data_IF_404161697235
#
_entry.id   IF_404161697235
#
_cell.length_a   1.000
_cell.length_b   1.000
_cell.length_c   1.000
_cell.angle_alpha   90.00
_cell.angle_beta   90.00
_cell.angle_gamma   90.00
#
_symmetry.space_group_name_H-M   'P 1'
#
loop_
_entity.id
_entity.type
_entity.pdbx_description
1 polymer ?
#
# COMPACT_ATOMS: atom_id res chain seq x y z
N UNK A 1 5.18 4.69 -20.88
CA UNK A 1 5.03 3.28 -21.97
C UNK A 1 6.05 3.15 -22.77
N UNK A 2 6.76 1.82 -23.26
CA UNK A 2 7.39 1.56 -23.81
C UNK A 2 6.64 1.68 -25.22
N UNK A 3 6.71 2.42 -26.20
CA UNK A 3 6.11 1.81 -27.71
C UNK A 3 7.15 0.18 -28.13
N UNK A 4 6.37 -1.01 -28.35
CA UNK A 4 6.79 -2.16 -28.57
C UNK A 4 7.44 -1.96 -30.09
N UNK A 5 8.86 -2.02 -30.08
CA UNK A 5 9.36 -2.02 -31.02
C UNK A 5 9.94 -3.71 -32.01
N UNK A 6 9.26 -4.07 -33.19
CA UNK A 6 10.19 -5.14 -34.02
C UNK A 6 10.77 -4.85 -35.01
N UNK A 7 12.39 -5.34 -34.78
CA UNK A 7 13.10 -5.21 -36.17
C UNK A 7 12.76 -6.17 -37.14
N UNK A 8 13.00 -5.57 -38.13
CA UNK A 8 13.07 -6.37 -39.82
C UNK A 8 14.41 -5.78 -40.52
N UNK A 9 15.41 -7.31 -40.18
CA UNK A 9 16.84 -7.22 -40.50
C UNK A 9 17.10 -8.41 -41.90
N UNK A 10 18.11 -8.15 -42.67
CA UNK A 10 18.32 -8.65 -43.73
C UNK A 10 19.38 -9.87 -43.20
N UNK A 11 20.05 -9.74 -41.89
CA UNK A 11 20.91 -10.63 -41.44
C UNK A 11 20.35 -11.53 -40.66
N UNK A 12 20.26 -12.53 -40.70
CA UNK A 12 19.49 -13.69 -39.68
C UNK A 12 20.54 -14.43 -38.89
N UNK A 13 22.25 -14.24 -38.76
CA UNK A 13 23.15 -14.37 -37.75
C UNK A 13 22.52 -14.47 -36.40
N UNK A 14 23.31 -15.14 -35.51
CA UNK A 14 22.99 -15.45 -33.83
C UNK A 14 23.67 -13.91 -33.25
N UNK A 15 24.77 -13.57 -33.64
CA UNK A 15 25.17 -11.96 -33.53
C UNK A 15 24.38 -10.76 -33.27
N UNK A 16 23.86 -11.10 -34.72
CA UNK A 16 23.09 -9.79 -35.01
C UNK A 16 21.79 -9.89 -34.35
N UNK A 17 20.99 -11.31 -34.05
CA UNK A 17 19.63 -11.57 -33.26
C UNK A 17 20.04 -10.89 -31.43
N UNK A 18 20.97 -10.94 -31.05
CA UNK A 18 21.61 -11.08 -29.89
C UNK A 18 21.57 -9.19 -29.57
N UNK A 19 22.17 -8.97 -30.91
CA UNK A 19 22.50 -7.20 -30.57
C UNK A 19 21.57 -6.82 -30.39
N UNK A 20 20.29 -6.89 -31.57
CA UNK A 20 18.91 -6.44 -32.03
C UNK A 20 18.35 -6.39 -30.60
N UNK A 21 17.89 -7.72 -29.61
CA UNK A 21 17.21 -8.35 -28.45
C UNK A 21 17.89 -7.32 -27.09
N UNK A 22 19.10 -6.80 -27.56
CA UNK A 22 20.50 -6.17 -26.48
C UNK A 22 19.54 -4.41 -26.76
N UNK A 23 19.80 -4.35 -27.69
CA UNK A 23 19.03 -3.09 -28.10
C UNK A 23 17.79 -2.54 -27.66
N UNK A 24 17.55 -3.31 -27.01
CA UNK A 24 15.60 -2.85 -26.57
C UNK A 24 14.82 -3.51 -27.52
N UNK A 25 14.83 -3.93 -28.50
CA UNK A 25 13.90 -4.39 -29.34
C UNK A 25 13.11 -5.44 -28.75
N UNK A 26 11.55 -5.73 -28.56
CA UNK A 26 11.06 -6.76 -28.39
C UNK A 26 10.88 -7.99 -29.16
N UNK A 27 10.80 -8.03 -30.21
CA UNK A 27 11.43 -9.00 -31.24
C UNK A 27 12.06 -8.67 -32.65
N UNK A 28 12.47 -9.85 -33.38
CA UNK A 28 13.12 -9.67 -34.44
C UNK A 28 12.20 -10.19 -36.05
N UNK A 29 12.50 -9.64 -36.83
CA UNK A 29 12.07 -11.10 -38.25
C UNK A 29 13.68 -10.94 -39.36
N UNK A 30 13.74 -11.91 -39.53
CA UNK A 30 14.82 -11.76 -40.43
C UNK A 30 14.05 -11.34 -41.95
N UNK A 31 14.58 -11.00 -43.78
CA UNK A 31 13.91 -11.32 -44.43
C UNK A 31 14.76 -12.52 -44.79
N UNK A 32 14.09 -13.04 -46.26
CA UNK A 32 12.77 -12.59 -46.79
C UNK A 32 11.73 -13.11 -45.71
N UNK A 33 10.81 -12.49 -45.36
CA UNK A 33 9.40 -12.80 -44.27
C UNK A 33 8.45 -13.16 -44.41
N UNK A 34 7.46 -13.72 -44.50
CA UNK A 34 6.21 -14.37 -44.49
C UNK A 34 5.33 -13.59 -43.98
N UNK A 35 4.41 -13.06 -44.63
CA UNK A 35 2.76 -12.47 -44.20
C UNK A 35 2.56 -12.46 -42.64
N UNK A 36 2.46 -13.94 -43.12
CA UNK A 36 1.54 -14.42 -41.67
C UNK A 36 2.87 -14.75 -40.36
N UNK A 37 3.61 -15.03 -40.42
CA UNK A 37 4.86 -14.77 -39.20
C UNK A 37 4.85 -13.35 -38.81
N UNK A 38 4.77 -12.43 -40.07
CA UNK A 38 4.72 -11.17 -39.05
C UNK A 38 3.74 -11.01 -38.29
N UNK A 39 2.23 -11.26 -38.84
CA UNK A 39 1.56 -11.06 -38.17
C UNK A 39 1.13 -11.91 -36.89
N UNK A 40 1.62 -13.01 -36.71
CA UNK A 40 1.62 -13.90 -35.20
C UNK A 40 2.66 -13.28 -34.36
N UNK A 41 3.86 -12.74 -34.79
CA UNK A 41 4.52 -12.00 -34.31
C UNK A 41 4.15 -10.97 -33.29
N UNK A 42 3.41 -10.12 -34.34
CA UNK A 42 2.75 -8.51 -34.19
C UNK A 42 1.92 -8.93 -33.09
N UNK A 43 0.79 -10.09 -33.14
CA UNK A 43 0.07 -10.15 -32.05
C UNK A 43 0.24 -10.98 -30.71
N UNK A 44 2.06 -11.57 -30.66
CA UNK A 44 2.47 -11.59 -29.68
C UNK A 44 3.07 -10.39 -29.00
N UNK A 45 3.60 -9.59 -29.63
CA UNK A 45 4.16 -8.57 -28.90
C UNK A 45 3.00 -7.49 -28.38
N UNK A 46 2.14 -7.02 -29.32
CA UNK A 46 0.80 -6.88 -29.08
C UNK A 46 0.20 -7.12 -27.27
N UNK A 47 -0.15 -8.18 -27.44
CA UNK A 47 -0.55 -9.20 -26.42
C UNK A 47 0.52 -9.00 -25.04
N UNK A 48 2.03 -9.55 -24.63
CA UNK A 48 2.68 -8.74 -23.49
C UNK A 48 2.65 -7.44 -23.33
N UNK A 49 2.72 -6.79 -24.68
CA UNK A 49 2.38 -4.82 -24.24
C UNK A 49 1.31 -4.95 -23.69
N UNK A 50 0.20 -5.30 -23.94
CA UNK A 50 -1.37 -5.11 -23.23
C UNK A 50 -1.26 -5.31 -21.47
N UNK A 51 -0.68 -6.93 -21.40
CA UNK A 51 -0.36 -7.48 -20.09
C UNK A 51 0.64 -6.75 -19.33
N UNK A 52 1.86 -6.03 -19.74
CA UNK A 52 2.41 -5.34 -19.21
C UNK A 52 2.18 -3.76 -18.07
N UNK A 53 0.99 -3.81 -19.38
CA UNK A 53 0.30 -2.52 -19.26
C UNK A 53 -1.07 -2.62 -17.95
N UNK A 54 -1.37 -3.19 -17.89
CA UNK A 54 -2.39 -3.87 -17.40
C UNK A 54 -1.87 -4.22 -15.92
N UNK A 55 -0.87 -4.73 -15.95
CA UNK A 55 0.23 -4.85 -14.75
C UNK A 55 0.45 -3.74 -14.14
N UNK A 56 1.07 -2.59 -14.84
CA UNK A 56 1.66 -1.20 -14.15
C UNK A 56 0.51 0.06 -13.58
N UNK A 57 -0.86 -0.83 -14.47
CA UNK A 57 -2.30 -0.11 -13.98
C UNK A 57 -2.53 -0.77 -12.62
N UNK A 58 -2.26 -1.97 -12.87
CA UNK A 58 -3.18 -3.00 -11.25
C UNK A 58 -2.10 -2.06 -10.70
N UNK A 59 -0.59 -2.19 -10.49
CA UNK A 59 0.45 -1.66 -9.41
C UNK A 59 0.42 -0.32 -9.22
N UNK A 60 -0.36 0.69 -9.85
CA UNK A 60 -0.84 2.24 -9.46
C UNK A 60 -2.03 2.19 -9.27
N UNK A 61 -3.11 1.32 -9.46
CA UNK A 61 -4.39 1.65 -8.68
C UNK A 61 -4.26 0.70 -7.06
N UNK A 62 -3.62 -0.21 -7.21
CA UNK A 62 -3.63 -0.96 -5.37
C UNK A 62 -2.69 -0.56 -4.89
N UNK A 63 -1.23 -0.01 -4.71
CA UNK A 63 -0.37 0.51 -4.20
C UNK A 63 -0.05 1.89 -4.03
N UNK A 64 0.16 2.59 -2.73
CA UNK A 64 0.82 3.64 -2.81
C UNK A 64 2.55 3.41 -3.57
N UNK A 65 2.65 4.78 -4.60
CA UNK A 65 3.75 4.69 -4.53
C UNK A 65 5.09 4.89 -3.69
N UNK A 66 4.78 5.66 -2.64
CA UNK A 66 5.75 6.31 -1.89
C UNK A 66 6.27 5.00 -0.64
N UNK A 67 5.19 4.37 -0.48
CA UNK A 67 5.18 2.87 0.67
C UNK A 67 5.06 1.72 0.42
N UNK A 68 4.70 1.61 -0.93
CA UNK A 68 4.62 0.12 -1.42
C UNK A 68 3.74 -0.71 -0.85
N UNK A 69 2.77 -0.07 0.42
CA UNK A 69 1.85 -1.01 0.79
C UNK A 69 0.44 -0.75 -0.08
N UNK A 70 -0.92 -1.40 0.57
CA UNK A 70 -1.92 -0.66 -0.57
C UNK A 70 -2.52 0.61 -0.49
N UNK A 71 -3.30 0.96 -1.86
CA UNK A 71 -3.66 1.83 -1.49
C UNK A 71 -5.05 2.19 -0.71
N UNK A 72 -5.66 3.28 -0.46
CA UNK A 72 -7.24 3.19 0.18
C UNK A 72 -7.97 2.30 -0.58
N UNK A 73 -7.94 2.53 -1.66
CA UNK A 73 -9.50 1.48 -2.38
C UNK A 73 -8.85 0.50 -1.75
N UNK A 74 -7.55 -0.02 -2.53
CA UNK A 74 -7.34 -1.49 -2.36
C UNK A 74 -7.15 -2.02 -0.67
N UNK A 75 -6.86 -1.65 0.18
CA UNK A 75 -7.12 -1.54 1.53
C UNK A 75 -8.34 -1.68 1.89
N UNK A 76 -9.24 -0.73 1.26
CA UNK A 76 -11.00 -1.03 1.73
C UNK A 76 -11.70 -2.27 1.33
N UNK A 77 -10.95 -2.34 -0.16
CA UNK A 77 -11.53 -3.76 -0.68
C UNK A 77 -11.09 -5.14 -0.56
N UNK A 78 -9.94 -4.91 0.31
CA UNK A 78 -9.17 -6.31 1.04
C UNK A 78 -9.88 -6.16 2.17
N UNK A 79 -9.95 -5.67 3.09
CA UNK A 79 -10.62 -5.53 4.74
C UNK A 79 -11.99 -5.95 4.54
N UNK A 80 -13.35 -5.54 3.35
CA UNK A 80 -14.51 -5.99 3.28
C UNK A 80 -14.28 -7.38 2.63
N UNK A 81 -13.28 -7.95 1.60
CA UNK A 81 -13.01 -9.43 1.53
C UNK A 81 -12.63 -10.68 2.70
N UNK A 82 -11.58 -9.84 3.60
CA UNK A 82 -11.31 -10.48 4.75
C UNK A 82 -12.16 -9.92 6.00
N UNK A 83 -13.35 -9.02 6.17
CA UNK A 83 -14.44 -9.52 6.86
C UNK A 83 -15.09 -10.70 6.50
N UNK A 84 -15.68 -10.61 5.15
CA UNK A 84 -16.38 -11.25 5.08
C UNK A 84 -15.81 -12.88 4.78
N UNK A 85 -14.77 -13.04 4.74
CA UNK A 85 -14.64 -14.65 4.32
C UNK A 85 -13.73 -15.28 5.66
N UNK A 86 -14.48 -14.58 7.13
CA UNK A 86 -13.91 -14.87 8.39
C UNK A 86 -15.28 -14.43 9.13
N UNK A 87 -16.62 -15.04 9.46
CA UNK A 87 -17.02 -14.98 9.82
C UNK A 87 -17.40 -14.53 11.28
N UNK A 88 -16.81 -16.09 12.29
CA UNK A 88 -16.58 -16.02 13.15
C UNK A 88 -15.38 -15.02 13.64
N UNK A 89 -15.03 -14.35 13.37
CA UNK A 89 -13.39 -13.73 13.76
C UNK A 89 -14.24 -12.17 14.30
N UNK A 90 -13.99 -11.67 15.42
CA UNK A 90 -14.40 -10.03 15.54
C UNK A 90 -12.80 -9.19 15.08
N UNK A 91 -13.05 -8.15 14.29
CA UNK A 91 -12.16 -7.27 14.07
C UNK A 91 -12.08 -6.23 14.58
N UNK A 92 -10.81 -5.57 14.61
CA UNK A 92 -10.71 -3.63 14.41
C UNK A 92 -10.36 -2.93 13.09
N UNK A 93 -10.58 -2.04 13.14
CA UNK A 93 -10.35 -1.12 12.26
C UNK A 93 -9.44 0.15 13.29
N UNK A 94 -8.08 -0.24 12.71
CA UNK A 94 -6.93 1.33 13.49
C UNK A 94 -6.57 1.77 12.59
N UNK A 95 -6.66 3.29 12.33
CA UNK A 95 -6.50 4.31 11.95
C UNK A 95 -5.13 4.93 12.29
N UNK A 96 -4.47 4.90 12.14
CA UNK A 96 -2.60 5.59 12.24
C UNK A 96 -2.39 6.81 11.82
N UNK A 97 -2.47 8.01 12.24
CA UNK A 97 -2.46 9.21 11.85
C UNK A 97 -1.32 10.14 12.52
N UNK A 98 -0.31 10.19 11.68
CA UNK A 98 1.15 11.31 12.42
C UNK A 98 0.97 12.25 12.67
N UNK A 99 1.07 12.99 14.20
CA UNK A 99 0.68 14.12 14.33
C UNK A 99 1.57 15.16 13.76
N UNK A 100 1.23 16.44 13.43
CA UNK A 100 1.70 17.36 12.93
C UNK A 100 2.86 17.33 11.83
N UNK A 101 2.32 16.18 11.13
CA UNK A 101 3.19 16.12 9.89
C UNK A 101 3.86 17.02 9.08
N UNK A 102 2.56 17.85 8.95
CA UNK A 102 3.34 19.31 8.06
C UNK A 102 4.59 20.35 8.67
N UNK A 103 4.17 20.09 10.15
CA UNK A 103 5.52 21.39 10.71
C UNK A 103 6.51 20.08 10.03
N UNK A 104 6.81 18.50 10.47
CA UNK A 104 7.74 17.80 9.99
C UNK A 104 8.01 18.15 8.72
N UNK A 105 7.59 18.37 7.98
CA UNK A 105 8.10 18.50 6.84
C UNK A 105 8.51 20.07 6.58
N UNK A 106 7.95 20.67 7.19
CA UNK A 106 8.27 21.88 7.50
C UNK A 106 9.47 22.73 7.76
N UNK A 107 9.86 21.87 8.65
CA UNK A 107 11.68 21.97 9.80
C UNK A 107 12.12 20.92 8.79
N UNK A 108 12.15 20.07 8.32
CA UNK A 108 13.15 18.75 8.21
C UNK A 108 13.33 18.28 6.12
N UNK A 109 12.16 19.21 6.05
CA UNK A 109 11.43 19.01 4.33
C UNK A 109 11.00 17.68 4.18
N UNK A 110 10.85 17.91 3.10
CA UNK A 110 9.59 16.60 2.16
C UNK A 110 10.09 15.22 2.28
N UNK A 111 11.54 14.88 2.02
CA UNK A 111 12.45 14.40 2.20
C UNK A 111 12.45 13.31 3.22
N UNK A 112 12.65 14.13 3.98
CA UNK A 112 12.56 13.65 5.44
C UNK A 112 11.09 12.77 6.12
N UNK A 113 9.93 13.53 5.63
CA UNK A 113 8.44 13.12 5.48
C UNK A 113 8.60 11.60 4.87
N UNK A 114 9.22 12.09 3.74
CA UNK A 114 9.05 10.65 2.81
C UNK A 114 9.69 9.50 3.77
N UNK A 115 10.75 9.44 3.97
CA UNK A 115 11.30 8.44 4.67
C UNK A 115 10.73 8.46 6.15
N UNK A 116 10.37 8.94 6.58
CA UNK A 116 9.46 8.62 7.72
C UNK A 116 8.40 7.67 7.51
N UNK A 117 7.46 8.07 6.54
CA UNK A 117 6.52 7.53 5.82
C UNK A 117 6.40 5.80 5.42
N UNK A 118 7.89 6.26 4.72
CA UNK A 118 8.14 4.59 4.52
C UNK A 118 8.74 4.19 5.81
N UNK A 119 9.32 4.35 6.69
CA UNK A 119 9.60 3.50 8.21
C UNK A 119 8.29 3.38 8.59
N UNK A 120 7.21 3.69 8.72
CA UNK A 120 5.85 3.50 9.25
C UNK A 120 5.09 2.47 8.61
N UNK A 121 4.91 2.50 7.37
CA UNK A 121 4.45 1.48 5.90
C UNK A 121 5.68 0.70 6.45
N UNK A 122 6.79 0.33 6.59
CA UNK A 122 7.71 -1.03 7.31
C UNK A 122 7.14 -1.23 8.64
N UNK A 123 6.98 -0.70 9.26
CA UNK A 123 6.77 -1.42 10.59
C UNK A 123 5.14 -1.95 11.09
N UNK A 124 3.93 -1.37 10.04
CA UNK A 124 2.98 -1.70 9.99
C UNK A 124 2.86 -3.30 9.44
N UNK A 125 4.01 -2.86 8.19
CA UNK A 125 4.06 -4.73 7.24
C UNK A 125 4.66 -5.64 8.06
N UNK A 126 6.16 -5.27 8.76
CA UNK A 126 6.47 -6.45 9.86
C UNK A 126 5.31 -6.86 10.66
N UNK A 127 4.52 -6.25 11.30
CA UNK A 127 3.05 -6.29 12.17
C UNK A 127 2.64 -7.37 11.59
N UNK A 128 1.90 -7.37 10.43
CA UNK A 128 1.17 -7.80 9.63
C UNK A 128 1.48 -9.35 9.21
N UNK A 129 3.03 -9.44 9.36
CA UNK A 129 3.79 -10.56 9.06
C UNK A 129 3.66 -11.33 10.23
N UNK A 130 3.47 -11.24 11.38
CA UNK A 130 2.75 -11.82 12.28
C UNK A 130 1.81 -12.26 13.12
N UNK A 131 0.88 -11.07 12.25
CA UNK A 131 -0.65 -11.44 12.15
C UNK A 131 -1.51 -11.85 11.90
N UNK A 132 -2.19 -13.35 11.69
CA UNK A 132 -2.84 -13.55 10.74
C UNK A 132 -4.25 -12.96 10.40
N UNK A 133 -4.86 -12.57 9.30
CA UNK A 133 -6.14 -12.41 8.81
C UNK A 133 -5.96 -10.72 9.27
N UNK A 134 -4.79 -9.83 8.61
CA UNK A 134 -4.77 -8.96 8.67
C UNK A 134 -4.24 -7.91 7.48
N UNK A 135 -4.97 -6.70 6.75
CA UNK A 135 -4.83 -5.99 5.68
C UNK A 135 -4.43 -4.63 6.22
N UNK A 136 -3.29 -3.87 5.29
CA UNK A 136 -3.51 -2.40 5.63
C UNK A 136 -2.90 -1.79 5.01
N UNK A 137 -3.28 -0.59 4.72
CA UNK A 137 -2.84 0.43 3.41
C UNK A 137 -2.60 2.09 3.80
N UNK A 138 -2.33 2.28 3.20
CA UNK A 138 -2.33 4.13 3.27
C UNK A 138 -3.85 4.64 2.71
N UNK A 139 -4.29 5.60 3.68
CA UNK A 139 -5.28 6.66 3.73
C UNK A 139 -5.32 7.54 2.83
N UNK A 140 -4.59 8.21 3.35
CA UNK A 140 -4.29 9.57 2.83
C UNK A 140 -2.62 10.12 3.71
N UNK A 141 -2.56 11.16 3.26
CA UNK A 141 -1.18 11.79 3.03
C UNK A 141 0.03 11.27 3.94
N UNK A 142 -0.92 11.39 5.61
CA UNK A 142 0.12 11.09 6.74
C UNK A 142 -0.68 9.84 7.97
N UNK A 143 -2.17 9.15 6.84
CA UNK A 143 -2.95 8.30 7.20
C UNK A 143 -2.69 6.91 7.19
N UNK A 144 -2.26 6.14 7.88
CA UNK A 144 -2.31 4.96 7.83
C UNK A 144 -3.40 4.09 8.17
N UNK A 145 -4.39 2.82 7.42
CA UNK A 145 -5.43 1.62 8.43
C UNK A 145 -4.57 0.14 8.11
N UNK A 146 -4.87 -0.27 9.50
CA UNK A 146 -4.62 -0.98 9.72
C UNK A 146 -6.04 -2.01 9.93
N UNK A 147 -6.31 -3.03 8.99
CA UNK A 147 -7.53 -4.05 9.54
C UNK A 147 -7.59 -5.54 9.87
N UNK A 148 -7.63 -5.60 11.48
CA UNK A 148 -6.96 -6.88 12.06
C UNK A 148 -7.91 -7.46 13.10
N UNK A 149 -7.60 -8.44 13.43
CA UNK A 149 -9.02 -9.41 14.42
C UNK A 149 -8.37 -8.94 15.88
N UNK A 150 -9.62 -8.80 16.14
CA UNK A 150 -9.44 -8.00 17.44
C UNK A 150 -9.64 -9.00 18.72
N UNK A 151 -8.62 -9.10 19.52
CA UNK A 151 -8.31 -9.97 20.82
C UNK A 151 -8.87 -9.24 22.20
N UNK A 152 -9.70 -8.34 21.64
CA UNK A 152 -9.91 -7.62 23.16
C UNK A 152 -9.39 -5.76 23.67
N UNK A 153 -9.46 -5.29 24.14
CA UNK A 153 -9.08 -4.41 24.51
C UNK A 153 -7.68 -4.43 25.19
N UNK A 154 -7.22 -4.73 26.25
CA UNK A 154 -6.00 -4.75 26.92
C UNK A 154 -4.85 -5.21 25.51
N UNK A 155 -5.14 -6.42 24.93
CA UNK A 155 -4.29 -6.91 24.19
C UNK A 155 -4.12 -5.56 23.05
N UNK A 156 -5.20 -5.00 22.34
CA UNK A 156 -5.38 -3.91 21.63
C UNK A 156 -4.39 -3.06 21.61
N UNK A 157 -4.78 -2.84 23.25
CA UNK A 157 -3.62 -1.23 23.60
C UNK A 157 -2.03 -1.58 23.39
N UNK A 158 -2.26 -2.96 24.72
CA UNK A 158 -0.47 -2.94 24.38
C UNK A 158 0.33 -3.24 23.17
N UNK A 159 -0.64 -3.58 22.51
CA UNK A 159 -0.19 -3.69 20.91
C UNK A 159 0.20 -2.26 20.54
N UNK A 160 -0.51 -1.29 20.76
CA UNK A 160 -0.23 0.08 20.09
C UNK A 160 0.59 0.85 20.96
N UNK A 161 0.44 0.49 22.34
CA UNK A 161 1.86 1.28 22.89
C UNK A 161 3.66 1.02 22.69
N UNK A 162 3.32 -0.71 22.46
CA UNK A 162 4.31 -0.65 22.33
C UNK A 162 4.87 -0.07 20.47
N UNK A 163 3.69 -0.26 19.57
CA UNK A 163 4.33 0.13 18.20
C UNK A 163 4.75 1.65 18.48
N UNK A 164 3.36 2.77 19.34
CA UNK A 164 4.51 4.03 19.73
C UNK A 164 5.14 3.94 20.09
N UNK A 165 5.90 3.20 21.06
CA UNK A 165 7.66 3.53 21.61
C UNK A 165 8.61 2.67 21.03
N UNK A 166 8.14 1.85 19.62
CA UNK A 166 9.06 1.53 18.61
C UNK A 166 9.18 2.79 17.33
N UNK A 167 7.87 3.48 17.08
CA UNK A 167 7.94 4.68 16.51
C UNK A 167 8.71 6.08 17.37
N UNK A 168 9.02 5.84 18.31
CA UNK A 168 9.64 6.69 19.07
C UNK A 168 11.28 6.75 18.89
N UNK A 169 11.52 5.55 18.98
CA UNK A 169 13.09 4.73 18.51
C UNK A 169 13.28 5.02 17.08
N UNK A 170 12.51 5.91 16.04
CA UNK A 170 13.16 5.81 14.81
C UNK A 170 13.72 7.53 14.34
N UNK A 171 13.41 8.13 14.81
CA UNK A 171 13.91 9.53 15.38
C UNK A 171 14.84 9.57 16.24
N UNK A 172 15.95 9.92 16.34
CA UNK A 172 17.39 11.05 17.09
C UNK A 172 16.39 12.12 17.48
N UNK A 173 15.87 13.13 16.46
CA UNK A 173 16.76 14.46 16.19
C UNK A 173 14.73 14.89 16.71
N UNK A 174 13.69 14.02 16.65
CA UNK A 174 12.34 14.78 16.79
C UNK A 174 11.45 13.56 17.22
N UNK A 175 10.49 14.38 18.37
CA UNK A 175 9.72 12.82 18.97
C UNK A 175 8.54 12.86 18.46
N UNK A 176 8.50 11.94 17.03
CA UNK A 176 7.28 11.51 16.35
C UNK A 176 6.37 11.11 17.26
N UNK A 177 5.00 11.76 17.04
CA UNK A 177 3.63 11.73 17.88
C UNK A 177 2.85 11.11 16.69
N UNK A 178 2.20 9.63 17.45
CA UNK A 178 1.80 9.16 16.27
C UNK A 178 0.54 8.41 17.28
N UNK A 179 -0.78 8.66 17.00
CA UNK A 179 -2.46 8.48 17.26
C UNK A 179 -2.95 7.62 16.36
N UNK A 180 -3.38 7.00 17.12
CA UNK A 180 -4.43 5.61 17.16
C UNK A 180 -5.63 6.27 17.23
N UNK A 181 -6.95 5.64 16.16
CA UNK A 181 -8.07 5.64 16.63
C UNK A 181 -8.81 4.05 16.13
N UNK A 182 -9.18 4.14 17.08
CA UNK A 182 -10.07 2.19 17.44
C UNK A 182 -11.40 2.13 16.69
N UNK A 183 -11.57 1.27 16.30
CA UNK A 183 -13.34 0.91 15.95
C UNK A 183 -13.85 -0.35 16.20
N UNK A 184 -13.83 -0.97 17.03
CA UNK A 184 -14.00 -2.26 17.18
C UNK A 184 -15.30 -2.59 16.42
N UNK A 185 -15.30 -3.54 15.61
CA UNK A 185 -16.71 -3.81 14.87
C UNK A 185 -17.24 -4.52 15.30
N UNK A 186 -18.29 -4.08 15.50
CA UNK A 186 -19.86 -3.97 15.77
C UNK A 186 -21.00 -4.63 14.83
N UNK A 187 -20.84 -3.97 14.29
CA UNK A 187 -21.83 -3.98 13.00
C UNK A 187 -20.97 -4.04 11.62
N UNK A 188 -21.24 -5.84 11.12
CA UNK A 188 -20.57 -5.82 10.07
C UNK A 188 -21.32 -5.69 8.74
N UNK A 189 -22.23 -5.14 8.94
CA UNK A 189 -22.70 -4.56 7.74
C UNK A 189 -22.63 -3.10 7.13
N UNK A 190 -21.59 -2.81 8.09
CA UNK A 190 -21.11 -0.68 7.97
C UNK A 190 -20.18 -0.91 6.72
N UNK A 191 -20.51 -0.48 5.70
CA UNK A 191 -19.09 -0.18 5.02
C UNK A 191 -17.77 0.02 5.73
N UNK A 192 -16.78 -0.25 4.79
CA UNK A 192 -14.88 0.01 5.62
C UNK A 192 -14.96 1.76 5.74
N UNK A 193 -15.17 1.84 4.79
CA UNK A 193 -15.07 3.72 4.89
C UNK A 193 -15.92 4.19 6.70
N UNK A 194 -17.11 3.91 6.20
CA UNK A 194 -17.63 4.12 7.74
C UNK A 194 -16.63 3.93 9.11
N UNK A 195 -16.27 2.25 9.29
CA UNK A 195 -15.81 2.51 9.90
C UNK A 195 -14.50 2.41 10.03
N UNK A 196 -13.44 3.33 9.32
CA UNK A 196 -12.65 4.61 8.94
C UNK A 196 -13.19 5.83 9.57
N UNK A 197 -14.07 5.93 9.34
CA UNK A 197 -14.48 7.54 9.86
C UNK A 197 -14.37 7.67 11.11
N UNK A 198 -15.60 6.30 11.75
CA UNK A 198 -15.13 6.04 12.76
C UNK A 198 -14.32 6.03 14.32
N UNK A 199 -13.10 5.55 13.71
CA UNK A 199 -11.81 5.47 14.27
C UNK A 199 -11.30 6.18 13.78
N UNK A 200 -11.64 7.57 12.73
CA UNK A 200 -11.07 9.08 12.58
C UNK A 200 -11.76 9.87 13.59
N UNK A 201 -12.79 9.50 14.19
CA UNK A 201 -13.54 10.20 15.59
C UNK A 201 -12.82 10.30 16.41
N UNK A 202 -12.38 9.08 17.24
CA UNK A 202 -11.58 8.38 18.48
C UNK A 202 -10.64 8.96 17.97
N UNK A 203 -9.72 8.94 17.03
CA UNK A 203 -8.08 9.51 16.70
C UNK A 203 -8.39 11.09 16.83
N UNK A 204 -9.36 11.84 16.91
CA UNK A 204 -9.38 13.50 16.74
C UNK A 204 -9.22 13.29 18.21
N UNK A 205 -9.93 12.60 19.00
CA UNK A 205 -10.51 12.80 20.60
C UNK A 205 -8.67 12.84 21.43
N UNK A 206 -7.68 12.52 20.60
CA UNK A 206 -6.06 12.27 21.42
C UNK A 206 -5.53 13.22 20.62
N UNK A 207 -5.42 13.67 19.60
CA UNK A 207 -4.64 14.21 18.80
C UNK A 207 -4.59 15.56 19.38
N UNK A 208 -3.01 15.79 19.73
CA UNK A 208 -2.24 17.00 20.35
C UNK A 208 -2.27 16.84 21.88
N UNK A 209 -2.74 15.60 22.15
CA UNK A 209 -2.56 15.27 23.79
C UNK A 209 -1.33 14.29 24.03
N UNK A 210 -0.38 15.01 24.85
CA UNK A 210 1.09 14.48 24.77
C UNK A 210 1.22 13.01 25.50
N UNK A 211 0.21 12.52 26.72
CA UNK A 211 -0.49 11.58 27.60
C UNK A 211 -1.17 10.75 26.72
N UNK A 212 -1.72 11.13 25.45
CA UNK A 212 -2.56 9.52 25.66
C UNK A 212 -1.99 9.39 23.72
N UNK A 213 -1.88 8.18 23.62
CA UNK A 213 -1.41 8.24 21.77
C UNK A 213 -2.71 6.78 20.87
N UNK A 214 -3.83 7.15 21.98
CA UNK A 214 -4.80 5.86 21.49
C UNK A 214 -6.42 6.38 22.07
N UNK A 215 -7.44 6.38 21.18
CA UNK A 215 -8.31 6.51 21.80
C UNK A 215 -9.65 5.12 20.69
N UNK A 216 -10.63 4.26 21.66
CA UNK A 216 -11.13 3.47 21.28
C UNK A 216 -12.73 4.27 20.59
N UNK A 217 -13.32 4.38 19.58
CA UNK A 217 -14.88 4.97 19.57
C UNK A 217 -15.57 4.45 20.31
N UNK A 218 -16.51 5.59 20.61
CA UNK A 218 -17.83 5.52 21.18
C UNK A 218 -18.90 5.81 20.63
N UNK A 219 -20.32 5.47 20.73
CA UNK A 219 -21.25 6.50 20.14
C UNK A 219 -21.59 7.23 20.87
N UNK A 220 -21.29 7.50 21.66
CA UNK A 220 -21.63 9.09 22.61
C UNK A 220 -20.31 9.86 21.46
N UNK A 221 -19.49 9.77 21.08
CA UNK A 221 -18.62 10.49 20.24
C UNK A 221 -19.50 11.16 18.70
#
# INVERSE_FOLDING_TARGET
SQIPVIILTEKSDRDTEKKVLESGAWDFVPKPYDADIIKLRLKNVIARSQVSLLKELNNVMNYDPLTEIYSKNKFFSASKALLKDNPDKQFAFLRLDIDRFKLINSFFGTAYGDRLLKRVAKRIRDFAKTTECCTFGRIDADVFGIFTPYQGKEETVKQIEQAVEDMKKLSASYNIMIVYGVYVVTDRSLPISFMCDRAALAAKTVKGHYMKSYAFYDDKM
#
